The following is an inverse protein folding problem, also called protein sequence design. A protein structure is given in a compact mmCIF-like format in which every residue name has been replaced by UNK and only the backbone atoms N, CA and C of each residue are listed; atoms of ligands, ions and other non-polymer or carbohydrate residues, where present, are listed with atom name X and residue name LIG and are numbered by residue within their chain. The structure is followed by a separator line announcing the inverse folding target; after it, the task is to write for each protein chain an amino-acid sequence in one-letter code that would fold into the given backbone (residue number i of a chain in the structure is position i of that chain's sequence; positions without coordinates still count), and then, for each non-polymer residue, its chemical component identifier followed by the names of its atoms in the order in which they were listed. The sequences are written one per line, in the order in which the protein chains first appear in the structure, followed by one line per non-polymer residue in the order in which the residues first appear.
data_IF_225564393426
#
_entry.id   IF_225564393426
#
_cell.length_a   1.000
_cell.length_b   1.000
_cell.length_c   1.000
_cell.angle_alpha   90.00
_cell.angle_beta   90.00
_cell.angle_gamma   90.00
#
_symmetry.space_group_name_H-M   'P 1'
#
loop_
_entity.id
_entity.type
_entity.pdbx_description
1 polymer ?
#
# COMPACT_ATOMS: atom_id res chain seq x y z
N UNK A 1 -9.48 -39.85 -16.27
CA UNK A 1 -7.97 -39.82 -16.09
C UNK A 1 -7.60 -38.72 -16.98
N UNK A 2 -6.78 -39.36 -18.29
CA UNK A 2 -6.13 -38.70 -19.62
C UNK A 2 -6.31 -37.65 -19.35
N UNK A 3 -7.67 -37.01 -19.30
CA UNK A 3 -8.17 -35.43 -19.81
C UNK A 3 -7.91 -34.40 -18.82
N UNK A 4 -8.07 -35.09 -17.41
CA UNK A 4 -7.51 -34.54 -16.40
C UNK A 4 -6.29 -34.06 -16.57
N UNK A 5 -4.92 -34.76 -16.64
CA UNK A 5 -3.74 -34.69 -16.68
C UNK A 5 -3.29 -33.79 -18.50
N UNK A 6 -4.16 -34.07 -19.32
CA UNK A 6 -3.68 -32.83 -20.30
C UNK A 6 -4.20 -31.37 -20.18
N UNK A 7 -5.85 -30.94 -18.95
CA UNK A 7 -5.81 -29.66 -18.56
C UNK A 7 -4.85 -29.47 -17.92
N UNK A 8 -3.62 -30.17 -16.66
CA UNK A 8 -3.15 -29.56 -15.62
C UNK A 8 -1.86 -29.36 -16.95
N UNK A 9 -1.43 -29.84 -17.70
CA UNK A 9 -0.19 -29.90 -18.91
C UNK A 9 -0.58 -28.20 -19.60
N UNK A 10 -1.47 -28.21 -20.15
CA UNK A 10 -1.78 -26.68 -20.80
C UNK A 10 -1.89 -26.28 -19.58
N UNK A 11 -1.97 -25.90 -17.89
CA UNK A 11 -2.21 -24.77 -17.30
C UNK A 11 -0.79 -24.39 -16.68
N UNK A 12 0.19 -25.52 -16.78
CA UNK A 12 1.50 -25.24 -16.48
C UNK A 12 2.69 -24.65 -17.87
N UNK A 13 2.00 -25.35 -18.93
CA UNK A 13 2.55 -24.34 -19.85
C UNK A 13 1.95 -22.88 -20.30
N UNK A 14 0.75 -22.76 -20.00
CA UNK A 14 0.57 -21.07 -19.89
C UNK A 14 1.07 -20.49 -18.55
N UNK A 15 1.18 -20.87 -17.29
CA UNK A 15 1.60 -20.26 -16.26
C UNK A 15 3.57 -19.98 -16.39
N UNK A 16 4.03 -21.06 -17.82
CA UNK A 16 5.47 -20.85 -17.75
C UNK A 16 5.80 -19.73 -18.67
N UNK A 17 5.00 -19.56 -19.55
CA UNK A 17 4.72 -18.55 -20.74
C UNK A 17 4.73 -17.47 -20.01
N UNK A 18 3.83 -17.21 -19.19
CA UNK A 18 3.50 -15.90 -18.49
C UNK A 18 4.83 -15.39 -17.28
N UNK A 19 5.20 -16.52 -16.72
CA UNK A 19 6.21 -16.38 -16.22
C UNK A 19 7.79 -15.69 -17.47
N UNK A 20 7.40 -16.28 -18.41
CA UNK A 20 9.07 -15.75 -19.32
C UNK A 20 8.55 -14.25 -19.88
N UNK A 21 7.32 -13.82 -19.84
CA UNK A 21 6.90 -12.83 -20.14
C UNK A 21 7.44 -11.60 -18.81
N UNK A 22 7.00 -11.84 -17.62
CA UNK A 22 7.08 -11.00 -16.76
C UNK A 22 8.76 -11.07 -16.68
N UNK A 23 9.44 -12.00 -16.78
CA UNK A 23 10.91 -11.94 -16.48
C UNK A 23 11.98 -11.30 -17.53
N UNK A 24 10.84 -11.13 -18.83
CA UNK A 24 11.31 -10.02 -19.91
C UNK A 24 10.99 -8.63 -19.51
N UNK A 25 9.86 -8.53 -19.17
CA UNK A 25 9.43 -6.94 -18.78
C UNK A 25 9.94 -6.47 -17.95
N UNK A 26 10.69 -7.32 -16.62
CA UNK A 26 11.82 -6.96 -15.84
C UNK A 26 12.82 -6.32 -16.11
N UNK A 27 13.49 -7.42 -17.22
CA UNK A 27 14.80 -7.16 -17.72
C UNK A 27 14.36 -5.67 -18.59
N UNK A 28 13.29 -5.48 -19.38
CA UNK A 28 13.58 -4.25 -19.88
C UNK A 28 13.05 -3.24 -19.07
N UNK A 29 12.54 -3.63 -17.79
CA UNK A 29 12.30 -1.89 -16.94
C UNK A 29 13.82 -1.78 -16.51
N UNK A 30 14.90 -2.93 -16.02
CA UNK A 30 16.01 -2.55 -15.53
C UNK A 30 16.91 -1.85 -16.80
N UNK A 31 17.21 -2.30 -17.54
CA UNK A 31 17.79 -1.98 -18.50
C UNK A 31 17.35 -0.08 -18.87
N UNK A 32 16.22 -0.15 -18.65
CA UNK A 32 15.53 1.36 -18.63
C UNK A 32 16.00 1.97 -17.55
N UNK A 33 16.35 1.63 -16.25
CA UNK A 33 16.48 2.38 -15.58
C UNK A 33 18.10 2.50 -15.33
N UNK A 34 18.56 1.62 -16.13
CA UNK A 34 20.29 2.06 -16.08
C UNK A 34 20.82 2.78 -16.86
N UNK A 35 20.19 3.03 -17.82
CA UNK A 35 20.02 4.37 -18.92
C UNK A 35 19.45 6.06 -18.55
N UNK A 36 18.64 5.57 -17.75
CA UNK A 36 18.30 6.53 -16.78
C UNK A 36 19.86 7.31 -16.19
N UNK A 37 20.05 5.98 -15.37
CA UNK A 37 20.81 6.69 -13.87
C UNK A 37 22.30 6.84 -15.10
N UNK A 38 22.75 6.14 -16.04
CA UNK A 38 23.48 7.09 -17.22
C UNK A 38 23.78 8.39 -17.18
N UNK A 39 21.97 8.73 -17.95
CA UNK A 39 21.94 10.43 -18.60
C UNK A 39 22.00 11.02 -17.28
N UNK A 40 21.55 10.89 -15.79
CA UNK A 40 21.91 11.91 -14.85
C UNK A 40 23.02 12.00 -14.59
N UNK A 41 24.13 10.78 -14.56
CA UNK A 41 25.44 11.12 -14.09
C UNK A 41 25.67 12.04 -15.38
N UNK A 42 25.94 11.71 -16.72
CA UNK A 42 25.90 12.56 -17.53
C UNK A 42 25.87 14.12 -17.52
N UNK A 43 24.73 14.11 -17.40
CA UNK A 43 24.10 15.78 -16.95
C UNK A 43 24.84 16.28 -16.02
N UNK A 44 25.43 15.54 -14.83
CA UNK A 44 25.91 16.49 -13.30
C UNK A 44 27.63 16.31 -13.75
N UNK A 45 28.53 15.41 -14.02
CA UNK A 45 29.10 15.37 -14.79
C UNK A 45 29.39 16.95 -16.08
N UNK A 46 28.57 17.29 -16.87
CA UNK A 46 28.68 17.97 -17.88
C UNK A 46 28.21 19.39 -16.83
N UNK A 47 27.40 19.78 -16.09
CA UNK A 47 27.14 21.00 -14.90
C UNK A 47 28.60 21.11 -14.58
N UNK A 48 29.36 20.23 -13.59
CA UNK A 48 30.36 20.49 -12.88
C UNK A 48 31.44 20.87 -13.66
N UNK A 49 31.56 19.98 -15.05
CA UNK A 49 32.74 20.73 -16.16
C UNK A 49 32.20 22.22 -16.19
N UNK A 50 31.05 22.31 -16.70
CA UNK A 50 30.71 23.46 -17.56
C UNK A 50 30.85 24.62 -16.23
N UNK A 51 30.74 24.22 -14.66
CA UNK A 51 30.53 25.54 -13.29
C UNK A 51 32.57 25.48 -13.23
N UNK A 52 33.16 24.40 -13.13
CA UNK A 52 34.39 24.66 -13.48
C UNK A 52 35.56 25.52 -14.50
N UNK A 53 34.70 25.28 -15.82
CA UNK A 53 35.43 26.13 -16.97
C UNK A 53 35.03 27.68 -16.83
N UNK A 54 33.89 27.78 -16.03
CA UNK A 54 33.43 29.22 -15.44
C UNK A 54 34.04 30.16 -14.85
N UNK A 55 34.41 28.84 -13.52
CA UNK A 55 34.83 29.72 -12.21
C UNK A 55 36.36 29.77 -12.54
N UNK A 56 36.94 28.70 -13.65
CA UNK A 56 38.38 28.88 -14.28
C UNK A 56 38.79 30.26 -15.22
N UNK A 57 37.67 30.61 -16.01
CA UNK A 57 37.89 31.32 -17.10
C UNK A 57 37.57 32.96 -16.31
N UNK A 58 36.85 33.18 -15.30
CA UNK A 58 35.99 34.35 -14.75
C UNK A 58 36.55 34.29 -13.06
N UNK A 59 36.92 33.61 -12.41
CA UNK A 59 37.34 33.28 -10.86
C UNK A 59 36.24 33.69 -10.48
N UNK A 60 36.30 33.43 -8.95
CA UNK A 60 34.74 33.70 -8.39
C UNK A 60 34.51 34.63 -8.15
N UNK A 61 33.73 34.96 -9.21
CA UNK A 61 32.54 36.22 -9.79
C UNK A 61 31.66 36.72 -8.92
N UNK A 62 32.01 37.06 -7.38
CA UNK A 62 30.42 37.31 -6.62
C UNK A 62 29.90 38.40 -6.73
N UNK A 63 29.83 39.24 -8.36
CA UNK A 63 29.22 40.29 -8.59
C UNK A 63 29.54 40.34 -10.09
N UNK A 64 28.74 39.86 -10.87
CA UNK A 64 29.22 39.72 -12.65
C UNK A 64 27.52 40.99 -13.37
N UNK A 65 27.69 41.17 -14.34
CA UNK A 65 26.95 42.21 -15.05
C UNK A 65 25.49 41.77 -15.60
N UNK A 66 25.15 40.68 -14.54
CA UNK A 66 23.83 39.78 -15.52
C UNK A 66 23.34 40.37 -14.06
N UNK A 67 23.39 40.69 -12.76
CA UNK A 67 22.48 40.67 -11.87
C UNK A 67 21.20 41.34 -12.27
N UNK A 68 21.13 42.55 -13.11
CA UNK A 68 20.73 43.69 -13.27
C UNK A 68 19.39 43.15 -14.21
N UNK A 69 19.97 42.30 -15.27
CA UNK A 69 18.78 41.73 -15.95
C UNK A 69 17.91 40.99 -16.29
N UNK A 70 17.84 40.77 -15.03
CA UNK A 70 16.77 39.90 -14.21
C UNK A 70 15.19 40.02 -14.02
N UNK A 71 14.94 41.68 -14.49
CA UNK A 71 13.56 42.60 -14.63
C UNK A 71 13.43 42.20 -15.77
N UNK A 72 13.94 42.67 -16.91
CA UNK A 72 13.50 42.49 -18.26
C UNK A 72 13.79 40.96 -19.06
N UNK A 73 14.06 40.31 -18.94
CA UNK A 73 14.60 38.90 -19.34
C UNK A 73 13.16 38.03 -18.97
N UNK A 74 12.87 38.11 -17.73
CA UNK A 74 11.72 37.40 -17.32
C UNK A 74 10.20 37.59 -17.98
N UNK A 75 10.17 38.35 -18.72
CA UNK A 75 8.63 38.56 -19.06
C UNK A 75 9.21 38.08 -20.56
N UNK A 76 10.11 37.58 -21.22
CA UNK A 76 10.12 36.76 -22.39
C UNK A 76 9.78 35.75 -22.18
N UNK A 77 10.65 35.26 -21.05
CA UNK A 77 10.89 33.66 -20.91
C UNK A 77 9.65 32.77 -20.13
N UNK A 78 8.89 33.98 -19.36
CA UNK A 78 7.40 33.11 -18.91
C UNK A 78 6.40 32.71 -19.88
N UNK A 79 6.82 33.10 -20.86
CA UNK A 79 6.14 32.43 -22.00
C UNK A 79 6.54 31.31 -22.66
N UNK A 80 7.68 30.86 -23.08
CA UNK A 80 8.67 29.69 -23.50
C UNK A 80 8.47 28.46 -22.15
N UNK A 81 8.48 28.97 -20.98
CA UNK A 81 8.32 27.88 -19.52
C UNK A 81 7.22 28.07 -19.66
N UNK A 82 5.81 28.58 -19.51
CA UNK A 82 4.64 28.30 -19.10
C UNK A 82 4.15 27.35 -20.47
N UNK A 83 4.72 27.05 -22.00
CA UNK A 83 4.43 26.69 -22.99
C UNK A 83 5.35 25.27 -22.18
N UNK A 84 6.42 24.91 -21.92
CA UNK A 84 7.25 23.79 -21.55
C UNK A 84 6.58 23.26 -20.43
N UNK A 85 5.92 24.03 -19.42
CA UNK A 85 5.27 23.75 -17.74
C UNK A 85 4.46 22.87 -18.21
N UNK A 86 3.46 23.70 -19.13
CA UNK A 86 2.08 23.03 -20.02
C UNK A 86 2.40 21.21 -20.69
N UNK A 87 3.62 21.91 -21.39
CA UNK A 87 3.74 19.99 -21.72
C UNK A 87 4.17 19.14 -20.85
N UNK A 88 4.73 19.21 -20.11
CA UNK A 88 5.47 18.57 -19.26
C UNK A 88 3.75 18.15 -17.70
N UNK A 89 3.01 19.15 -17.65
CA UNK A 89 2.20 19.37 -16.84
C UNK A 89 1.54 17.73 -17.43
N UNK A 90 0.99 17.94 -18.72
CA UNK A 90 0.07 17.51 -19.46
C UNK A 90 0.39 16.09 -19.55
N UNK A 91 1.53 16.39 -20.06
CA UNK A 91 2.19 14.74 -20.07
C UNK A 91 2.18 14.15 -18.29
N UNK A 92 2.68 14.80 -17.36
CA UNK A 92 2.97 13.84 -16.21
C UNK A 92 1.01 14.01 -15.80
N UNK A 93 0.57 14.79 -16.10
CA UNK A 93 -1.05 14.40 -15.75
C UNK A 93 -1.73 13.08 -16.57
N UNK A 94 -1.24 12.76 -17.75
CA UNK A 94 -1.32 12.07 -18.43
C UNK A 94 -0.98 10.36 -17.95
N UNK A 95 0.16 10.56 -17.44
CA UNK A 95 1.12 9.53 -17.02
C UNK A 95 0.10 9.28 -15.72
N UNK A 96 -0.28 10.52 -15.08
CA UNK A 96 -1.31 9.78 -14.13
C UNK A 96 -2.61 9.32 -14.09
N UNK A 97 -2.96 10.08 -14.52
CA UNK A 97 -4.52 9.45 -15.22
C UNK A 97 -4.57 7.67 -16.01
N UNK A 98 -2.84 7.38 -16.64
CA UNK A 98 -2.96 6.13 -17.03
C UNK A 98 -2.46 5.24 -15.78
N UNK A 99 -1.72 5.65 -14.88
CA UNK A 99 -1.62 5.07 -13.77
C UNK A 99 -2.78 4.90 -12.59
N UNK A 100 -3.62 5.48 -12.61
CA UNK A 100 -4.75 5.98 -11.98
C UNK A 100 -5.83 4.75 -12.94
N UNK A 101 -5.67 4.25 -13.90
CA UNK A 101 -6.24 3.38 -15.18
C UNK A 101 -5.67 2.18 -14.00
N UNK A 102 -4.54 1.89 -14.81
CA UNK A 102 -4.03 0.89 -14.72
C UNK A 102 -4.40 0.57 -13.10
N UNK A 103 -4.06 0.82 -11.89
CA UNK A 103 -4.71 0.57 -10.48
C UNK A 103 -6.01 0.21 -10.59
N UNK A 104 -6.99 0.92 -11.59
CA UNK A 104 -7.92 0.41 -11.19
C UNK A 104 -8.29 -0.81 -12.11
N UNK A 105 -7.82 -1.27 -13.32
CA UNK A 105 -7.29 -2.40 -14.21
C UNK A 105 -7.00 -3.37 -12.72
N UNK A 106 -6.06 -3.29 -12.12
CA UNK A 106 -5.35 -4.61 -11.08
C UNK A 106 -6.11 -4.29 -10.37
N UNK A 107 -7.10 -3.23 -9.33
CA UNK A 107 -8.09 -3.39 -8.30
C UNK A 107 -9.18 -4.57 -8.61
N UNK A 108 -10.18 -4.03 -10.47
CA UNK A 108 -10.61 -4.94 -10.76
C UNK A 108 -10.53 -6.66 -11.06
N UNK A 109 -8.71 -6.57 -11.16
CA UNK A 109 -8.51 -8.38 -11.63
C UNK A 109 -7.79 -8.63 -10.49
N UNK A 110 -7.63 -7.82 -9.43
CA UNK A 110 -7.62 -8.20 -7.74
C UNK A 110 -9.12 -9.18 -7.23
N UNK A 111 -10.41 -7.75 -7.66
CA UNK A 111 -11.44 -8.23 -6.98
C UNK A 111 -12.35 -9.72 -7.94
N UNK A 112 -11.35 -9.63 -9.03
CA UNK A 112 -11.78 -11.14 -10.27
C UNK A 112 -11.37 -12.21 -9.16
N UNK A 113 -10.14 -11.59 -9.41
CA UNK A 113 -9.23 -13.19 -8.93
C UNK A 113 -9.89 -13.21 -7.12
N UNK A 114 -9.84 -12.72 -6.12
CA UNK A 114 -10.45 -12.59 -5.28
C UNK A 114 -11.96 -13.97 -5.34
N UNK A 115 -13.10 -13.24 -6.56
CA UNK A 115 -13.85 -14.23 -6.76
C UNK A 115 -13.87 -15.46 -6.93
N UNK A 116 -12.68 -15.66 -7.69
CA UNK A 116 -12.12 -17.04 -8.09
C UNK A 116 -11.33 -18.15 -7.27
N UNK A 117 -11.20 -17.37 -6.52
CA UNK A 117 -9.49 -17.57 -6.01
C UNK A 117 -9.17 -18.03 -4.27
N UNK A 118 -10.83 -17.23 -4.02
CA UNK A 118 -11.07 -17.43 -2.76
C UNK A 118 -11.27 -19.02 -1.93
N UNK A 119 -10.42 -19.95 -1.30
CA UNK A 119 -11.05 -21.17 -0.37
C UNK A 119 -12.87 -20.49 -0.07
N UNK A 120 -13.32 -21.56 -0.35
CA UNK A 120 -14.97 -21.25 0.28
C UNK A 120 -14.98 -21.77 1.53
N UNK A 121 -14.48 -20.89 2.25
CA UNK A 121 -15.02 -20.38 3.90
C UNK A 121 -16.51 -20.79 3.57
N UNK A 122 -16.64 -21.62 4.37
CA UNK A 122 -18.15 -22.10 5.03
C UNK A 122 -17.57 -22.32 6.36
N UNK A 123 -17.69 -21.62 7.47
CA UNK A 123 -18.67 -21.63 8.70
C UNK A 123 -18.26 -20.14 9.23
N UNK A 124 -19.07 -19.54 9.70
CA UNK A 124 -18.58 -17.97 10.58
C UNK A 124 -19.66 -18.35 11.64
N UNK A 125 -18.73 -18.77 13.11
CA UNK A 125 -19.44 -18.13 13.93
C UNK A 125 -18.75 -17.22 14.73
N UNK A 126 -20.01 -16.27 15.14
CA UNK A 126 -19.74 -14.71 15.72
C UNK A 126 -20.20 -14.64 16.67
N UNK A 127 -19.73 -14.03 17.44
CA UNK A 127 -20.52 -13.98 19.17
C UNK A 127 -19.83 -12.49 18.86
N UNK A 128 -21.03 -11.61 19.54
CA UNK A 128 -20.72 -9.95 20.12
C UNK A 128 -21.96 -9.77 21.08
N UNK A 129 -21.32 -9.42 21.84
CA UNK A 129 -21.92 -8.77 23.07
C UNK A 129 -21.69 -7.57 23.08
N UNK A 130 -22.33 -6.40 22.85
CA UNK A 130 -22.52 -4.76 23.17
C UNK A 130 -22.16 -4.24 21.78
N UNK A 131 -21.82 -2.73 21.51
CA UNK A 131 -21.80 -1.76 20.53
C UNK A 131 -20.30 -2.30 19.62
N UNK A 132 -19.56 -3.15 19.92
CA UNK A 132 -18.18 -3.56 19.13
C UNK A 132 -17.97 -4.87 18.52
N UNK A 133 -17.87 -4.66 17.48
CA UNK A 133 -18.06 -5.77 16.42
C UNK A 133 -16.83 -5.92 15.53
N UNK A 134 -16.39 -7.39 15.30
CA UNK A 134 -15.45 -7.90 15.04
C UNK A 134 -15.50 -7.83 13.34
N UNK A 135 -14.85 -7.11 12.36
CA UNK A 135 -15.26 -7.20 10.95
C UNK A 135 -14.09 -7.79 10.24
N UNK A 136 -13.06 -8.50 10.68
CA UNK A 136 -12.11 -9.11 10.36
C UNK A 136 -12.55 -10.20 8.68
N UNK A 137 -12.15 -9.45 7.45
CA UNK A 137 -12.03 -9.86 6.06
C UNK A 137 -10.94 -10.09 5.54
N UNK A 138 -9.45 -10.42 6.32
CA UNK A 138 -8.38 -10.18 5.49
C UNK A 138 -7.71 -11.84 6.11
N UNK A 139 -7.97 -12.67 5.25
CA UNK A 139 -7.30 -13.97 4.88
C UNK A 139 -5.98 -14.00 5.05
N UNK A 140 -5.17 -13.29 4.47
CA UNK A 140 -3.48 -13.02 4.43
C UNK A 140 -3.32 -12.65 5.77
N UNK A 141 -3.38 -11.98 6.74
CA UNK A 141 -3.19 -11.94 8.22
C UNK A 141 -2.12 -10.60 8.47
N UNK A 142 -2.78 -9.71 7.38
CA UNK A 142 -2.27 -7.89 7.35
C UNK A 142 -2.86 -7.25 8.48
N UNK A 143 -4.32 -7.08 8.60
CA UNK A 143 -4.61 -6.53 9.32
C UNK A 143 -5.97 -7.26 10.12
N UNK A 144 -6.30 -6.48 11.52
CA UNK A 144 -7.74 -6.56 12.01
C UNK A 144 -8.70 -5.45 11.67
N UNK A 145 -10.05 -5.74 11.23
CA UNK A 145 -10.68 -4.11 11.71
C UNK A 145 -11.54 -4.50 13.13
N UNK A 146 -11.76 -3.56 13.96
CA UNK A 146 -13.46 -3.34 14.60
C UNK A 146 -13.75 -2.48 14.32
N UNK A 147 -15.16 -2.17 14.34
CA UNK A 147 -16.28 -1.50 13.96
C UNK A 147 -17.31 -1.51 15.33
N UNK A 148 -17.30 0.07 15.74
CA UNK A 148 -18.42 0.37 16.79
C UNK A 148 -20.03 0.59 16.22
N UNK A 149 -20.72 -0.67 16.10
CA UNK A 149 -21.90 -0.64 15.61
C UNK A 149 -23.16 -0.42 16.30
N UNK A 150 -22.88 0.62 17.37
CA UNK A 150 -23.83 1.21 18.70
C UNK A 150 -23.84 2.65 18.33
N UNK A 151 -24.70 2.98 19.17
CA UNK A 151 -25.19 4.60 18.96
C UNK A 151 -24.36 5.00 20.31
N UNK A 152 -23.53 4.49 20.29
CA UNK A 152 -22.77 5.43 22.21
C UNK A 152 -21.05 5.40 21.65
N UNK A 153 -20.43 6.19 21.79
CA UNK A 153 -18.74 5.90 22.32
C UNK A 153 -18.41 4.65 22.82
N UNK A 154 -17.08 4.19 22.30
CA UNK A 154 -16.90 2.94 23.14
C UNK A 154 -15.48 3.78 23.24
N UNK A 155 -15.02 3.29 24.94
CA UNK A 155 -13.92 3.74 25.91
C UNK A 155 -13.02 2.45 25.79
N UNK A 156 -12.40 2.40 24.81
CA UNK A 156 -11.64 0.62 24.49
C UNK A 156 -10.08 0.56 25.63
N UNK A 157 -9.78 1.53 26.14
CA UNK A 157 -9.00 1.55 27.92
C UNK A 157 -8.58 0.20 27.93
N UNK A 158 -7.55 -0.59 27.49
CA UNK A 158 -7.10 -1.61 28.22
C UNK A 158 -8.14 -3.28 27.60
N UNK A 159 -8.63 -2.90 26.57
CA UNK A 159 -9.38 -3.53 25.71
C UNK A 159 -8.29 -4.81 25.24
N UNK A 160 -8.36 -5.75 24.77
CA UNK A 160 -7.67 -6.82 24.15
C UNK A 160 -7.79 -7.50 23.00
N UNK A 161 -7.31 -7.05 22.12
CA UNK A 161 -7.43 -7.66 20.81
C UNK A 161 -6.71 -8.70 20.62
N UNK A 162 -6.94 -10.34 20.18
CA UNK A 162 -6.14 -11.68 20.10
C UNK A 162 -6.81 -12.28 18.98
N UNK A 163 -5.77 -12.67 17.83
CA UNK A 163 -5.93 -13.79 17.14
C UNK A 163 -5.26 -14.46 16.93
N UNK A 164 -5.73 -15.91 17.28
CA UNK A 164 -5.39 -17.19 17.34
C UNK A 164 -5.12 -18.06 15.98
N UNK A 165 -4.18 -18.40 15.73
CA UNK A 165 -3.65 -19.24 14.03
C UNK A 165 -3.04 -20.18 14.83
N UNK A 166 -3.65 -21.78 14.41
CA UNK A 166 -3.23 -23.03 14.80
C UNK A 166 -2.40 -23.32 15.96
N UNK A 167 -2.83 -22.74 16.96
CA UNK A 167 -3.16 -22.83 18.21
C UNK A 167 -1.57 -21.54 18.53
N UNK A 168 -1.42 -20.14 17.67
CA UNK A 168 -0.15 -19.48 18.34
C UNK A 168 -1.03 -18.10 18.37
N UNK A 169 -1.29 -17.27 19.48
CA UNK A 169 -2.08 -16.50 19.87
C UNK A 169 -1.20 -15.04 19.79
N UNK A 170 -1.21 -14.04 18.75
CA UNK A 170 -0.87 -12.47 18.78
C UNK A 170 -1.82 -11.96 19.49
N UNK A 171 -1.21 -10.81 20.20
CA UNK A 171 -2.31 -10.13 20.72
C UNK A 171 -1.82 -8.22 20.78
N UNK A 172 -3.25 -7.95 21.15
CA UNK A 172 -2.71 -6.41 21.23
C UNK A 172 -3.68 -5.60 22.33
N UNK A 173 -3.07 -4.76 23.21
CA UNK A 173 -3.70 -4.19 24.38
C UNK A 173 -4.76 -2.40 24.11
N UNK A 174 -5.38 -2.32 24.02
CA UNK A 174 -5.85 -1.10 23.10
C UNK A 174 -5.44 0.08 23.89
N UNK A 175 -4.83 1.56 24.08
CA UNK A 175 -3.68 2.43 24.79
C UNK A 175 -5.03 3.05 25.44
N UNK A 176 -4.84 3.59 26.94
CA UNK A 176 -5.34 4.34 27.74
C UNK A 176 -6.60 5.18 27.46
N UNK A 177 -6.24 5.92 26.53
CA UNK A 177 -6.94 7.51 25.88
C UNK A 177 -7.84 6.48 24.67
N UNK A 178 -7.76 5.49 24.27
CA UNK A 178 -8.40 5.07 23.15
C UNK A 178 -10.20 4.59 23.28
N UNK A 179 -11.04 6.20 22.27
CA UNK A 179 -11.96 5.90 22.21
C UNK A 179 -12.50 5.52 20.71
N UNK A 180 -13.32 4.57 20.42
CA UNK A 180 -13.95 4.26 19.24
C UNK A 180 -15.53 5.24 18.96
N UNK A 181 -15.70 6.15 18.37
CA UNK A 181 -17.06 6.48 18.54
C UNK A 181 -18.35 6.07 17.34
N UNK A 182 -19.24 6.04 17.54
CA UNK A 182 -20.69 5.13 16.52
C UNK A 182 -20.08 5.59 15.44
N UNK A 183 -20.39 4.00 14.64
CA UNK A 183 -19.84 4.47 13.12
C UNK A 183 -18.27 4.32 12.43
N UNK A 184 -17.94 4.79 13.96
CA UNK A 184 -16.19 4.51 13.68
C UNK A 184 -15.57 3.12 13.10
N UNK A 185 -14.09 2.62 12.11
CA UNK A 185 -13.42 1.79 12.76
C UNK A 185 -12.21 1.76 12.48
N UNK A 186 -11.16 1.02 13.56
CA UNK A 186 -10.15 0.84 13.34
C UNK A 186 -9.84 -0.26 13.16
N UNK A 187 -8.72 0.13 12.04
CA UNK A 187 -8.02 -1.18 11.56
C UNK A 187 -6.19 -1.07 12.04
N UNK A 188 -6.24 -2.69 12.74
CA UNK A 188 -4.65 -3.10 13.49
C UNK A 188 -4.26 -3.78 12.45
N UNK A 189 -2.95 -3.24 11.86
CA UNK A 189 -2.16 -4.01 11.18
C UNK A 189 -0.96 -4.53 11.55
N UNK A 190 -0.64 -5.35 11.17
CA UNK A 190 0.65 -6.10 11.20
C UNK A 190 1.78 -5.20 10.60
N UNK A 191 3.62 -5.12 11.31
CA UNK A 191 4.42 -4.47 11.19
C UNK A 191 4.64 -4.34 9.68
N UNK A 192 4.64 -3.09 9.10
CA UNK A 192 5.20 -3.19 7.81
C UNK A 192 4.29 -3.12 6.69
N UNK A 193 2.71 -3.32 7.26
CA UNK A 193 1.67 -3.04 5.61
C UNK A 193 1.17 -1.75 6.11
N UNK A 194 1.16 -1.12 5.21
CA UNK A 194 0.59 0.38 4.78
C UNK A 194 -0.68 -0.10 4.82
N UNK A 195 -1.36 1.05 5.54
CA UNK A 195 -2.63 1.16 5.53
C UNK A 195 -3.60 1.79 3.83
N UNK A 196 -4.57 1.66 4.11
CA UNK A 196 -5.33 2.43 3.09
C UNK A 196 -5.70 3.40 3.56
N UNK A 197 -5.09 4.52 2.63
CA UNK A 197 -5.16 5.83 3.11
C UNK A 197 -6.76 6.67 3.48
N UNK A 198 -7.95 5.70 3.17
CA UNK A 198 -9.08 6.73 2.95
C UNK A 198 -9.89 5.16 3.29
N UNK A 199 -9.66 4.30 4.38
CA UNK A 199 -10.48 3.03 4.95
C UNK A 199 -11.45 3.14 5.46
N UNK A 200 -10.42 3.51 6.88
CA UNK A 200 -10.98 3.78 7.86
C UNK A 200 -10.49 4.97 8.96
N UNK A 201 -11.16 5.24 10.07
CA UNK A 201 -10.98 6.07 10.84
C UNK A 201 -9.81 5.95 11.95
N UNK A 202 -9.59 5.11 12.23
CA UNK A 202 -8.60 4.96 12.86
C UNK A 202 -7.33 3.53 12.45
N UNK A 203 -6.54 4.01 12.63
CA UNK A 203 -5.28 3.04 12.03
C UNK A 203 -4.11 2.60 13.78
N UNK A 204 -3.86 1.49 14.25
CA UNK A 204 -3.12 1.31 14.91
C UNK A 204 -1.82 0.24 14.27
N UNK A 205 -0.94 -0.13 15.00
CA UNK A 205 0.10 -1.14 14.23
C UNK A 205 0.17 -2.06 15.39
N UNK A 206 0.16 -3.50 15.27
CA UNK A 206 0.96 -4.56 15.75
C UNK A 206 2.17 -4.87 15.30
N UNK A 207 2.76 -4.79 16.51
CA UNK A 207 4.75 -4.25 16.12
C UNK A 207 5.38 -5.10 16.88
N UNK A 208 4.96 -6.31 17.40
CA UNK A 208 5.23 -7.90 17.44
C UNK A 208 5.71 -8.54 16.61
N UNK A 209 4.69 -8.52 15.48
CA UNK A 209 5.46 -9.34 14.41
C UNK A 209 5.03 -8.85 13.04
N UNK A 210 5.05 -9.25 12.03
CA UNK A 210 5.26 -8.78 10.25
C UNK A 210 3.56 -9.35 10.09
N UNK A 211 3.18 -10.33 10.29
CA UNK A 211 1.65 -11.17 10.27
C UNK A 211 0.93 -10.79 11.48
N UNK A 212 -0.44 -11.37 11.32
CA UNK A 212 -2.04 -11.54 12.66
C UNK A 212 -1.20 -13.26 12.01
N UNK A 213 -0.83 -13.72 11.12
CA UNK A 213 -0.90 -15.02 11.08
C UNK A 213 -2.19 -15.75 9.72
N UNK A 214 -1.27 -16.40 9.03
CA UNK A 214 -2.35 -17.41 8.10
C UNK A 214 -2.30 -18.98 8.38
N UNK A 215 -3.49 -19.33 8.22
CA UNK A 215 -3.78 -20.53 8.72
C UNK A 215 -5.26 -20.99 8.37
N UNK A 216 -5.40 -22.41 8.59
CA UNK A 216 -6.32 -23.15 8.28
C UNK A 216 -7.53 -23.12 9.27
N UNK A 217 -7.53 -22.35 10.42
CA UNK A 217 -8.59 -22.11 11.26
C UNK A 217 -7.54 -20.90 11.85
N UNK A 218 -8.73 -20.02 12.35
CA UNK A 218 -8.53 -18.30 12.73
C UNK A 218 -9.71 -18.48 13.84
N UNK A 219 -9.35 -17.69 14.94
CA UNK A 219 -10.18 -17.05 15.77
C UNK A 219 -10.26 -15.84 16.08
N UNK A 220 -10.45 -14.60 16.04
CA UNK A 220 -10.33 -13.71 16.46
C UNK A 220 -11.54 -13.28 17.68
N UNK A 221 -10.86 -12.36 18.86
CA UNK A 221 -11.35 -12.33 20.04
C UNK A 221 -11.10 -10.79 20.38
N UNK A 222 -12.20 -10.22 21.03
CA UNK A 222 -12.57 -9.21 21.74
C UNK A 222 -11.90 -9.10 23.45
N UNK A 223 -11.45 -9.04 24.07
CA UNK A 223 -11.79 -8.50 25.31
C UNK A 223 -11.89 -7.55 25.62
N UNK A 224 -12.82 -7.20 27.18
CA UNK A 224 -13.01 -5.75 27.70
C UNK A 224 -11.59 -5.83 28.47
N UNK A 225 -11.53 -4.77 29.72
CA UNK A 225 -10.56 -4.45 30.14
C UNK A 225 -10.64 -5.27 32.16
N UNK A 226 -11.59 -6.37 31.80
CA UNK A 226 -12.38 -7.06 32.91
C UNK A 226 -11.58 -9.05 32.56
N UNK A 227 -10.91 -8.83 30.82
CA UNK A 227 -10.95 -10.08 30.59
C UNK A 227 -12.08 -10.87 30.11
N UNK A 228 -12.99 -10.23 29.70
CA UNK A 228 -14.58 -11.07 29.37
C UNK A 228 -14.47 -10.47 28.22
N UNK A 229 -14.52 -11.73 27.13
CA UNK A 229 -14.86 -12.15 26.08
C UNK A 229 -15.97 -11.02 25.11
N UNK A 230 -15.89 -10.51 24.24
CA UNK A 230 -17.18 -9.35 24.31
C UNK A 230 -17.43 -9.81 22.93
N UNK A 231 -16.68 -9.75 21.95
CA UNK A 231 -16.77 -10.11 20.36
C UNK A 231 -15.69 -11.81 20.56
N UNK A 232 -16.51 -12.91 19.33
CA UNK A 232 -15.66 -13.27 18.71
C UNK A 232 -16.02 -13.37 17.29
N UNK A 233 -14.90 -14.09 16.55
CA UNK A 233 -14.83 -14.35 14.74
C UNK A 233 -14.08 -15.20 14.67
N UNK A 234 -14.73 -16.61 14.58
CA UNK A 234 -14.03 -17.59 13.92
C UNK A 234 -14.15 -18.09 12.55
N UNK A 235 -13.15 -18.46 11.53
CA UNK A 235 -12.77 -18.84 10.57
C UNK A 235 -11.94 -20.23 10.11
N UNK A 236 -12.75 -20.93 10.10
CA UNK A 236 -12.09 -22.30 9.39
C UNK A 236 -12.52 -22.60 7.85
N UNK A 237 -10.97 -22.85 7.61
CA UNK A 237 -10.98 -23.63 5.63
C UNK A 237 -11.36 -24.65 5.67
N UNK A 238 -12.28 -25.13 4.29
CA UNK A 238 -12.11 -26.16 4.00
C UNK A 238 -11.77 -26.39 3.14
#
# INVERSE_FOLDING_TARGET
MRQSLQKEIELLRERSLNAEKFEETKVKIEKKQSQKDEIELRLKSLLEKHNETFLSAFGEVTVGPWRWSHGEIVKDRISVEQVTKHRTNVVCDSLTQSLNRADKVIDSARRHYKKFASPKFREYDHFVQGDIRINDRDEYGKHEVLENVGNTEQRMTGFRLSRIVDGRERSITFSALFVLHPGQTVQVSARGYVHERHGHHHHLEFDEDITWGTGGSVVTRLYNAKGVEIASFEVISI
#
